data_IF_351968638022
#
_entry.id   IF_351968638022
#
_cell.length_a   1.000
_cell.length_b   1.000
_cell.length_c   1.000
_cell.angle_alpha   90.00
_cell.angle_beta   90.00
_cell.angle_gamma   90.00
#
_symmetry.space_group_name_H-M   'P 1'
#
loop_
_entity.id
_entity.type
_entity.pdbx_description
1 polymer ?
#
# COMPACT_ATOMS: atom_id res chain seq x y z
N UNK A 1 31.42 -5.72 12.19
CA UNK A 1 30.01 -4.86 10.94
C UNK A 1 29.07 -5.02 11.82
N UNK A 2 28.37 -4.18 12.25
CA UNK A 2 27.20 -4.47 12.96
C UNK A 2 25.92 -4.10 11.78
N UNK A 3 25.13 -5.27 11.19
CA UNK A 3 24.11 -5.41 10.55
C UNK A 3 23.24 -4.44 11.01
N UNK A 4 22.39 -3.52 9.73
CA UNK A 4 21.68 -2.67 9.86
C UNK A 4 20.14 -3.43 10.63
N UNK A 5 19.44 -3.01 11.66
CA UNK A 5 17.78 -3.60 12.04
C UNK A 5 17.07 -3.39 10.59
N UNK A 6 16.19 -4.76 10.39
CA UNK A 6 15.11 -4.38 10.06
C UNK A 6 14.31 -3.23 9.82
N UNK A 7 14.30 -2.81 11.05
CA UNK A 7 13.53 -1.07 11.15
C UNK A 7 14.02 -0.54 10.17
N UNK A 8 15.56 -0.11 10.41
CA UNK A 8 16.53 0.45 9.91
C UNK A 8 16.76 0.49 8.50
N UNK A 9 16.69 -0.52 7.97
CA UNK A 9 16.71 -0.85 6.58
C UNK A 9 15.09 -0.30 6.03
N UNK A 10 13.75 -0.56 5.95
CA UNK A 10 13.09 -0.43 6.02
C UNK A 10 12.57 1.04 5.78
N UNK A 11 12.63 2.07 6.94
CA UNK A 11 12.88 3.42 6.57
C UNK A 11 14.09 3.94 6.16
N UNK A 12 15.34 3.37 5.54
CA UNK A 12 16.43 3.90 4.19
C UNK A 12 15.28 3.27 3.12
N UNK A 13 14.53 2.49 3.16
CA UNK A 13 13.90 2.19 1.90
C UNK A 13 13.08 2.94 1.19
N UNK A 14 11.79 3.05 2.56
CA UNK A 14 10.46 3.07 1.83
C UNK A 14 9.93 4.79 2.46
N UNK A 15 10.69 5.45 3.62
CA UNK A 15 10.69 6.84 4.10
C UNK A 15 11.65 7.54 3.53
N UNK A 16 12.95 7.33 3.73
CA UNK A 16 13.74 8.16 3.49
C UNK A 16 13.51 8.83 2.28
N UNK A 17 13.40 8.41 1.35
CA UNK A 17 13.76 8.37 -0.11
C UNK A 17 12.73 9.48 -0.60
N UNK A 18 11.75 9.11 0.27
CA UNK A 18 10.14 9.99 -0.17
C UNK A 18 10.52 11.01 0.51
N UNK A 19 11.12 11.74 1.71
CA UNK A 19 11.47 12.67 2.57
C UNK A 19 10.20 12.23 3.62
N UNK A 20 9.70 11.24 3.76
CA UNK A 20 8.85 10.04 5.34
C UNK A 20 9.51 10.79 6.10
N UNK A 21 8.91 11.09 7.71
CA UNK A 21 9.17 10.62 8.70
C UNK A 21 8.32 9.64 9.53
N UNK A 22 8.70 9.35 10.93
CA UNK A 22 7.54 8.75 11.46
C UNK A 22 7.13 9.67 12.04
N UNK A 23 6.99 11.16 12.05
CA UNK A 23 6.46 12.31 12.42
C UNK A 23 4.94 12.20 11.39
N UNK A 24 5.29 11.67 10.16
CA UNK A 24 4.38 11.56 8.96
C UNK A 24 3.12 10.52 8.91
N UNK A 25 4.13 9.70 9.60
CA UNK A 25 3.73 8.12 10.18
C UNK A 25 2.32 8.59 11.29
N UNK A 26 2.60 9.43 12.13
CA UNK A 26 1.80 9.54 13.45
C UNK A 26 1.03 10.39 13.19
N UNK A 27 1.59 11.21 12.14
CA UNK A 27 0.30 12.47 11.83
C UNK A 27 -1.16 12.14 10.89
N UNK A 28 -0.52 11.32 10.11
CA UNK A 28 -1.72 9.80 9.49
C UNK A 28 -2.27 9.27 10.31
N UNK A 29 -1.99 8.57 11.16
CA UNK A 29 -2.36 7.82 12.42
C UNK A 29 -3.36 8.95 13.03
N UNK A 30 -2.90 9.61 13.25
CA UNK A 30 -3.70 11.00 14.11
C UNK A 30 -5.32 11.46 13.44
N UNK A 31 -4.74 11.65 12.13
CA UNK A 31 -6.02 12.02 11.06
C UNK A 31 -6.88 11.26 11.16
N UNK A 32 -6.69 9.55 11.06
CA UNK A 32 -7.55 8.16 10.51
C UNK A 32 -8.63 7.91 12.55
N UNK A 33 -7.41 8.19 13.38
CA UNK A 33 -7.70 7.74 14.67
C UNK A 33 -8.98 8.36 15.23
N UNK A 34 -9.19 10.18 14.90
CA UNK A 34 -10.37 10.75 15.52
C UNK A 34 -11.63 10.29 14.92
N UNK A 35 -12.00 9.81 14.69
CA UNK A 35 -13.41 9.43 14.06
C UNK A 35 -14.17 8.33 14.61
N UNK A 36 -12.98 7.50 15.79
CA UNK A 36 -14.13 6.41 15.99
C UNK A 36 -13.48 4.92 15.61
N UNK A 37 -12.34 4.87 14.77
CA UNK A 37 -11.75 4.11 14.18
C UNK A 37 -11.25 3.10 15.51
N UNK A 38 -10.90 1.77 15.92
CA UNK A 38 -10.48 1.06 16.80
C UNK A 38 -9.20 0.65 16.27
N UNK A 39 -8.68 0.53 15.30
CA UNK A 39 -7.54 0.36 14.49
C UNK A 39 -7.36 0.80 12.93
N UNK A 40 -6.08 1.10 12.80
CA UNK A 40 -5.29 1.42 11.75
C UNK A 40 -3.78 0.62 11.35
N UNK A 41 -3.46 0.54 10.72
CA UNK A 41 -2.45 0.21 9.80
C UNK A 41 -1.87 0.76 8.48
N UNK A 42 -0.54 1.01 8.53
CA UNK A 42 0.03 1.52 6.94
C UNK A 42 0.81 0.12 6.51
N UNK A 43 0.76 0.09 4.93
CA UNK A 43 1.26 -1.07 4.21
C UNK A 43 2.27 -0.29 3.20
N UNK A 44 3.76 -0.71 3.57
CA UNK A 44 4.84 0.29 2.66
C UNK A 44 4.92 -1.02 1.41
N UNK A 45 5.48 -1.10 0.65
CA UNK A 45 5.68 -1.23 -0.66
C UNK A 45 6.85 -0.60 -1.42
N UNK A 46 8.07 -1.74 -1.62
CA UNK A 46 8.87 -1.24 -2.90
C UNK A 46 9.30 -2.26 -3.09
N UNK A 47 9.26 -2.51 -4.64
CA UNK A 47 9.61 -4.04 -5.29
C UNK A 47 10.33 -3.40 -6.80
N UNK A 48 11.87 -4.03 -6.83
CA UNK A 48 12.81 -3.57 -7.98
C UNK A 48 12.78 -5.06 -8.82
N UNK A 49 12.44 -5.18 -9.87
CA UNK A 49 12.61 -6.72 -10.34
C UNK A 49 13.43 -6.20 -12.12
N UNK A 50 13.92 -7.38 -12.31
CA UNK A 50 14.79 -6.88 -13.93
C UNK A 50 14.91 -8.29 -14.40
N UNK A 51 14.73 -8.30 -15.96
CA UNK A 51 14.74 -9.51 -16.33
C UNK A 51 15.39 -9.10 -17.50
N UNK A 52 16.44 -10.59 -18.24
CA UNK A 52 17.18 -10.35 -19.48
C UNK A 52 16.65 -11.67 -19.95
N UNK A 53 16.80 -11.79 -21.58
CA UNK A 53 16.61 -12.74 -22.40
C UNK A 53 17.67 -12.35 -23.10
N UNK A 54 18.25 -13.74 -23.39
CA UNK A 54 19.69 -14.37 -24.14
C UNK A 54 19.11 -15.32 -25.19
N UNK A 55 19.73 -15.62 -25.83
CA UNK A 55 19.69 -16.33 -27.32
C UNK A 55 21.06 -16.59 -27.94
N UNK A 56 21.33 -17.58 -28.21
CA UNK A 56 23.15 -17.49 -29.05
C UNK A 56 23.89 -17.27 -28.02
N UNK A 57 23.81 -16.49 -26.78
CA UNK A 57 24.78 -15.85 -25.63
C UNK A 57 24.23 -14.27 -26.15
N UNK A 58 23.57 -14.14 -26.88
CA UNK A 58 23.40 -12.80 -26.98
C UNK A 58 22.18 -11.79 -26.36
N UNK A 59 22.41 -11.29 -25.58
CA UNK A 59 21.56 -10.52 -25.04
C UNK A 59 20.09 -9.76 -26.11
N UNK A 60 18.89 -10.26 -26.18
CA UNK A 60 18.04 -9.68 -27.23
C UNK A 60 17.43 -8.61 -26.95
N UNK A 61 16.81 -8.51 -25.22
CA UNK A 61 16.15 -7.75 -24.78
C UNK A 61 16.47 -7.69 -23.26
N UNK A 62 16.10 -6.94 -22.15
CA UNK A 62 16.30 -6.69 -21.06
C UNK A 62 15.06 -5.66 -20.71
N UNK A 63 14.54 -5.87 -19.15
CA UNK A 63 13.14 -5.34 -18.50
C UNK A 63 13.63 -5.02 -17.24
N UNK A 64 12.96 -3.70 -16.80
CA UNK A 64 13.32 -3.00 -15.59
C UNK A 64 12.14 -2.63 -14.94
N UNK A 65 11.30 -2.86 -14.09
CA UNK A 65 10.19 -2.70 -13.52
C UNK A 65 10.73 -2.17 -12.50
N UNK A 66 10.04 -0.99 -11.78
CA UNK A 66 10.09 -0.86 -10.46
C UNK A 66 8.41 -0.64 -9.73
N UNK A 67 7.89 -1.26 -8.91
CA UNK A 67 6.58 -0.82 -8.29
C UNK A 67 6.58 -0.56 -7.19
N UNK A 68 5.73 0.38 -6.68
CA UNK A 68 5.66 1.71 -5.12
C UNK A 68 4.49 1.83 -4.80
N UNK A 69 4.21 1.61 -3.33
CA UNK A 69 2.97 2.60 -2.61
C UNK A 69 2.57 2.13 -1.71
N UNK A 70 1.62 2.74 -1.40
CA UNK A 70 1.56 2.92 -0.26
C UNK A 70 -0.16 1.81 0.28
N UNK A 71 -0.51 1.59 1.04
CA UNK A 71 -2.10 1.13 1.60
C UNK A 71 -2.30 1.07 3.03
N UNK A 72 -3.73 2.14 3.26
CA UNK A 72 -3.98 2.55 4.50
C UNK A 72 -5.84 1.37 4.91
N UNK A 73 -5.29 0.55 6.06
CA UNK A 73 -6.45 -0.12 6.44
C UNK A 73 -6.69 0.48 7.68
N UNK A 74 -8.60 0.76 7.84
CA UNK A 74 -8.94 0.76 9.29
C UNK A 74 -9.90 0.07 9.68
N UNK A 75 -10.13 0.23 10.75
CA UNK A 75 -11.43 -1.17 11.33
C UNK A 75 -12.15 -0.36 12.47
N UNK A 76 -13.66 -0.11 12.38
CA UNK A 76 -14.34 0.73 13.16
C UNK A 76 -15.87 -0.65 13.56
N UNK A 77 -15.62 -1.10 14.75
CA UNK A 77 -16.44 -2.38 14.85
C UNK A 77 -16.08 -3.64 13.78
N UNK A 78 -17.24 -3.94 13.21
CA UNK A 78 -16.91 -4.87 12.43
C UNK A 78 -16.85 -4.41 10.59
N UNK A 79 -16.27 -3.48 10.14
CA UNK A 79 -16.72 -2.99 9.16
C UNK A 79 -14.64 -2.39 8.77
N UNK A 80 -14.77 -2.81 7.81
CA UNK A 80 -13.29 -1.99 7.25
C UNK A 80 -13.34 -1.05 6.05
N UNK A 81 -12.58 -0.36 5.92
CA UNK A 81 -11.79 0.42 4.95
C UNK A 81 -10.79 0.27 4.52
N UNK A 82 -10.48 0.22 3.12
CA UNK A 82 -9.23 0.53 2.77
C UNK A 82 -8.57 1.17 1.70
N UNK A 83 -7.85 2.25 1.52
CA UNK A 83 -7.20 2.53 0.10
C UNK A 83 -5.71 2.62 0.03
N UNK A 84 -5.67 3.09 -1.40
CA UNK A 84 -4.02 2.68 -1.33
C UNK A 84 -3.76 3.95 -2.67
N UNK A 85 -2.59 4.14 -2.38
CA UNK A 85 -1.94 4.76 -4.05
C UNK A 85 -0.52 3.75 -4.22
N UNK A 86 -0.11 4.17 -5.99
CA UNK A 86 0.91 3.62 -6.20
C UNK A 86 2.16 4.86 -6.12
N UNK A 87 2.04 5.61 -5.45
CA UNK A 87 3.13 6.44 -4.98
C UNK A 87 3.50 6.44 -3.39
N UNK A 88 4.06 6.90 -2.95
CA UNK A 88 4.92 6.92 -1.40
C UNK A 88 5.05 8.43 -1.24
N UNK A 89 4.18 8.99 -0.71
CA UNK A 89 4.62 10.43 -0.47
C UNK A 89 3.25 10.75 0.94
N UNK A 90 4.19 11.86 1.35
CA UNK A 90 2.98 12.67 2.14
C UNK A 90 1.67 13.12 1.75
N UNK A 91 1.36 13.41 0.67
CA UNK A 91 0.25 13.72 -0.07
C UNK A 91 -0.55 12.31 -0.62
N UNK A 92 0.07 11.08 -0.90
CA UNK A 92 -0.43 10.24 -1.54
C UNK A 92 -0.85 9.34 0.58
N UNK A 93 -0.04 9.17 1.74
CA UNK A 93 -0.41 9.10 2.93
C UNK A 93 -2.00 10.13 3.59
N UNK A 94 -2.40 11.51 3.43
CA UNK A 94 -2.76 12.13 3.54
C UNK A 94 -3.90 11.96 2.95
N UNK A 95 -4.00 11.91 1.70
CA UNK A 95 -5.87 11.32 0.76
C UNK A 95 -6.13 9.89 1.07
N UNK A 96 -5.38 8.78 1.45
CA UNK A 96 -5.46 7.24 2.14
C UNK A 96 -5.94 7.59 2.86
N UNK A 97 -5.55 8.35 4.10
CA UNK A 97 -6.18 8.56 5.43
C UNK A 97 -7.30 9.45 5.17
N UNK A 98 -7.62 10.42 4.66
CA UNK A 98 -8.92 10.70 3.98
C UNK A 98 -9.74 10.03 3.48
N UNK A 99 -9.53 9.82 3.08
CA UNK A 99 -10.17 8.08 2.13
C UNK A 99 -11.29 7.48 3.11
N UNK A 100 -10.05 6.42 3.37
CA UNK A 100 -10.62 5.73 4.76
C UNK A 100 -11.58 6.22 5.50
N UNK A 101 -11.11 7.27 6.34
CA UNK A 101 -12.17 7.97 7.43
C UNK A 101 -13.88 8.57 7.07
N UNK A 102 -13.77 8.77 5.42
CA UNK A 102 -15.02 9.09 4.80
C UNK A 102 -15.82 7.90 4.44
N UNK A 103 -14.57 6.83 4.54
CA UNK A 103 -15.52 5.44 4.49
C UNK A 103 -16.17 4.93 5.84
N UNK A 104 -15.12 4.74 6.59
CA UNK A 104 -15.76 4.58 8.10
C UNK A 104 -16.61 5.27 8.62
N UNK A 105 -16.48 7.13 8.12
CA UNK A 105 -17.27 7.81 8.57
C UNK A 105 -19.31 7.51 7.91
N UNK A 106 -19.39 7.24 6.31
CA UNK A 106 -20.36 7.11 5.68
C UNK A 106 -20.64 5.40 5.93
N UNK A 107 -19.73 4.57 6.18
CA UNK A 107 -20.44 3.53 6.14
C UNK A 107 -21.66 2.86 8.07
N UNK A 108 -21.74 4.53 8.20
CA UNK A 108 -22.60 4.52 9.72
C UNK A 108 -24.08 4.77 9.32
N UNK A 109 -23.87 5.51 8.05
CA UNK A 109 -25.27 6.27 7.76
C UNK A 109 -25.92 5.39 6.74
N UNK A 110 -25.76 4.35 5.78
CA UNK A 110 -26.34 3.58 4.95
C UNK A 110 -25.40 3.43 4.02
N UNK A 111 -25.83 2.40 2.62
CA UNK A 111 -24.88 2.20 2.14
C UNK A 111 -24.02 3.20 0.72
N UNK A 112 -22.84 2.52 0.86
CA UNK A 112 -22.02 3.59 -0.01
C UNK A 112 -21.41 3.16 -0.78
N UNK A 113 -22.18 3.73 -2.43
CA UNK A 113 -21.50 3.01 -3.17
C UNK A 113 -20.20 3.85 -3.66
N UNK A 114 -19.18 2.39 -4.34
CA UNK A 114 -17.69 2.78 -4.30
C UNK A 114 -17.64 3.37 -5.87
N UNK A 115 -17.80 4.37 -5.83
CA UNK A 115 -16.77 5.02 -7.20
C UNK A 115 -15.75 4.63 -6.97
N UNK A 116 -14.96 3.26 -7.75
CA UNK A 116 -13.93 3.36 -8.41
C UNK A 116 -13.39 4.13 -9.11
N UNK A 117 -12.98 5.42 -8.60
CA UNK A 117 -12.24 5.78 -10.18
C UNK A 117 -11.87 4.93 -10.73
N UNK A 118 -12.12 4.85 -11.58
CA UNK A 118 -10.83 3.90 -12.57
C UNK A 118 -9.88 4.66 -12.96
N UNK A 119 -8.97 3.72 -12.83
CA UNK A 119 -7.39 3.83 -13.08
C UNK A 119 -7.48 2.42 -13.89
N UNK A 120 -6.74 2.50 -15.35
CA UNK A 120 -7.06 1.32 -16.10
C UNK A 120 -7.15 0.14 -15.81
N UNK A 121 -7.55 -1.24 -16.45
CA UNK A 121 -7.83 -2.52 -16.28
C UNK A 121 -6.41 -2.97 -16.85
N UNK A 122 -5.27 -2.40 -16.77
CA UNK A 122 -3.80 -3.06 -17.71
C UNK A 122 -2.60 -2.77 -16.72
N UNK A 123 -2.93 -3.78 -15.90
CA UNK A 123 -1.55 -4.27 -14.82
C UNK A 123 -1.47 -5.55 -14.07
N UNK A 124 -2.19 -6.49 -14.28
CA UNK A 124 -2.66 -7.67 -13.73
C UNK A 124 -2.48 -8.99 -14.04
N UNK A 125 -2.01 -8.75 -15.19
CA UNK A 125 -1.31 -10.08 -15.87
C UNK A 125 0.20 -10.49 -16.57
N UNK A 126 1.58 -10.17 -15.19
CA UNK A 126 2.47 -11.10 -14.58
C UNK A 126 2.91 -11.25 -13.17
N UNK A 127 2.65 -11.65 -12.11
CA UNK A 127 2.91 -11.41 -10.83
C UNK A 127 2.37 -12.88 -10.26
N UNK A 128 3.23 -13.76 -9.95
CA UNK A 128 2.54 -15.53 -9.72
C UNK A 128 1.44 -15.56 -8.69
N UNK A 129 0.64 -16.15 -9.10
CA UNK A 129 -0.70 -16.56 -8.04
C UNK A 129 0.07 -17.48 -7.13
N UNK A 130 0.56 -17.00 -6.21
CA UNK A 130 1.03 -17.60 -4.62
C UNK A 130 0.88 -17.10 -3.52
N UNK A 131 0.72 -15.69 -3.18
CA UNK A 131 0.25 -14.81 -1.56
C UNK A 131 -0.52 -14.69 -1.28
N UNK A 132 -1.63 -14.00 -2.67
CA UNK A 132 -2.90 -13.59 -2.13
C UNK A 132 -3.81 -14.56 -2.10
N UNK A 133 -3.69 -15.84 -1.78
CA UNK A 133 -5.21 -16.85 -1.84
C UNK A 133 -5.48 -17.27 -0.89
N UNK A 134 -4.62 -16.98 -0.25
CA UNK A 134 -4.20 -18.45 1.49
C UNK A 134 -4.91 -17.59 2.49
N UNK A 135 -5.34 -15.93 2.40
CA UNK A 135 -5.53 -14.94 3.66
C UNK A 135 -7.02 -15.10 3.68
N UNK A 136 -8.12 -14.70 2.41
CA UNK A 136 -8.99 -14.55 2.33
C UNK A 136 -9.97 -16.02 2.52
N UNK A 137 -9.78 -16.97 2.67
CA UNK A 137 -10.39 -18.17 2.38
C UNK A 137 -10.57 -18.95 4.11
N UNK A 138 -10.21 -18.30 5.11
CA UNK A 138 -10.30 -19.28 6.60
C UNK A 138 -11.60 -18.67 7.35
N UNK A 139 -12.39 -17.75 6.90
CA UNK A 139 -13.62 -17.22 7.71
C UNK A 139 -15.12 -18.02 6.97
N UNK A 140 -15.15 -18.97 6.91
CA UNK A 140 -16.25 -19.65 6.33
C UNK A 140 -16.37 -21.07 6.72
#
# INVERSE_FOLDING_TARGET
MTQPSALAQAESLLLTPFSLTEGDLSRTFGQILKNQVDYADLYFQYSRSEAWSLDEGIVKSGSFNIDQGVGVRALSGEKTAFAYSDDISAAALGDAASAVRAIAAAVRTGSVHFSTTSLSPFAWSRISRAVFSQYCKSAA
#
